data_IF_838106099084
#
_entry.id   IF_838106099084
#
_cell.length_a   1.000
_cell.length_b   1.000
_cell.length_c   1.000
_cell.angle_alpha   90.00
_cell.angle_beta   90.00
_cell.angle_gamma   90.00
#
_symmetry.space_group_name_H-M   'P 1'
#
loop_
_entity.id
_entity.type
_entity.pdbx_description
1 polymer ?
#
# COMPACT_ATOMS: atom_id res chain seq x y z
N UNK A 1 -23.75 -5.90 -55.27
CA UNK A 1 -22.18 -5.71 -54.95
C UNK A 1 -21.52 -4.82 -54.06
N UNK A 2 -21.88 -3.82 -54.11
CA UNK A 2 -20.83 -2.64 -53.84
C UNK A 2 -21.45 -2.13 -52.47
N UNK A 3 -22.38 -2.74 -52.01
CA UNK A 3 -22.72 -2.04 -50.54
C UNK A 3 -22.28 -2.99 -49.49
N UNK A 4 -22.14 -4.49 -50.20
CA UNK A 4 -21.44 -5.24 -49.00
C UNK A 4 -20.02 -5.08 -48.80
N UNK A 5 -19.10 -5.01 -49.74
CA UNK A 5 -17.92 -4.22 -49.27
C UNK A 5 -17.55 -3.09 -49.00
N UNK A 6 -18.26 -2.31 -48.82
CA UNK A 6 -18.47 -0.61 -48.36
C UNK A 6 -18.78 -0.89 -46.58
N UNK A 7 -19.73 -1.86 -46.14
CA UNK A 7 -19.89 -2.34 -44.91
C UNK A 7 -18.99 -3.36 -44.51
N UNK A 8 -17.81 -4.17 -45.01
CA UNK A 8 -16.52 -5.19 -44.71
C UNK A 8 -16.13 -4.08 -44.51
N UNK A 9 -15.34 -3.02 -45.60
CA UNK A 9 -14.60 -1.70 -45.00
C UNK A 9 -14.36 -0.84 -43.99
N UNK A 10 -15.82 -0.47 -43.33
CA UNK A 10 -16.34 -0.09 -42.56
C UNK A 10 -15.94 -0.82 -41.36
N UNK A 11 -16.30 -2.22 -40.99
CA UNK A 11 -16.15 -2.89 -39.85
C UNK A 11 -14.59 -3.54 -39.99
N UNK A 12 -13.84 -3.60 -41.06
CA UNK A 12 -12.19 -3.83 -40.54
C UNK A 12 -11.69 -2.66 -40.35
N UNK A 13 -12.22 -1.23 -40.29
CA UNK A 13 -11.79 -0.17 -40.02
C UNK A 13 -11.99 -0.04 -38.08
N UNK A 14 -13.73 -0.29 -38.16
CA UNK A 14 -14.17 -0.61 -37.02
C UNK A 14 -13.21 -1.22 -36.00
N UNK A 15 -12.68 -2.78 -36.53
CA UNK A 15 -11.85 -3.77 -35.69
C UNK A 15 -10.29 -3.42 -35.38
N UNK A 16 -10.17 -2.60 -36.14
CA UNK A 16 -8.52 -1.81 -36.24
C UNK A 16 -8.81 -0.56 -35.48
N UNK A 17 -9.77 0.07 -35.04
CA UNK A 17 -9.78 1.26 -34.08
C UNK A 17 -9.84 0.66 -33.14
N UNK A 18 -10.77 -0.52 -32.86
CA UNK A 18 -10.64 -1.12 -31.23
C UNK A 18 -9.73 -1.86 -30.93
N UNK A 19 -9.03 -2.50 -31.55
CA UNK A 19 -7.86 -3.12 -31.55
C UNK A 19 -6.01 -1.88 -31.02
N UNK A 20 -6.46 -0.88 -31.49
CA UNK A 20 -5.61 0.53 -31.20
C UNK A 20 -5.45 0.99 -29.87
N UNK A 21 -6.97 0.75 -29.27
CA UNK A 21 -7.55 1.49 -28.74
C UNK A 21 -7.14 0.57 -26.93
N UNK A 22 -7.58 -0.95 -27.58
CA UNK A 22 -7.42 -1.70 -26.60
C UNK A 22 -5.48 -1.74 -26.22
N UNK A 23 -4.99 -1.77 -27.28
CA UNK A 23 -2.95 -2.30 -26.69
C UNK A 23 -2.84 -0.51 -25.92
N UNK A 24 -3.17 0.64 -26.38
CA UNK A 24 -3.23 1.80 -25.52
C UNK A 24 -3.61 1.69 -24.38
N UNK A 25 -4.84 1.47 -24.35
CA UNK A 25 -5.44 1.02 -22.43
C UNK A 25 -4.46 0.17 -21.74
N UNK A 26 -4.46 -1.02 -22.54
CA UNK A 26 -3.25 -1.84 -22.03
C UNK A 26 -1.90 -1.33 -21.52
N UNK A 27 -1.37 -0.84 -22.19
CA UNK A 27 -0.11 0.02 -21.94
C UNK A 27 0.07 1.20 -20.73
N UNK A 28 -1.44 1.72 -20.98
CA UNK A 28 -1.81 2.58 -19.71
C UNK A 28 -1.64 1.64 -18.51
N UNK A 29 -2.53 0.91 -18.22
CA UNK A 29 -2.57 -0.67 -17.35
C UNK A 29 -1.11 -0.54 -16.59
N UNK A 30 0.23 -0.78 -17.60
CA UNK A 30 1.21 -1.41 -17.40
C UNK A 30 1.97 -0.60 -16.36
N UNK A 31 1.75 1.01 -17.10
CA UNK A 31 2.35 2.34 -17.05
C UNK A 31 2.15 2.56 -14.92
N UNK A 32 0.40 2.10 -14.91
CA UNK A 32 0.24 2.32 -13.66
C UNK A 32 0.48 1.23 -12.76
N UNK A 33 0.59 0.30 -13.02
CA UNK A 33 1.43 -1.39 -12.55
C UNK A 33 2.44 -0.54 -11.97
N UNK A 34 3.43 0.07 -13.05
CA UNK A 34 4.90 0.12 -12.75
C UNK A 34 5.01 1.31 -11.50
N UNK A 35 4.50 2.18 -11.52
CA UNK A 35 3.90 3.38 -10.84
C UNK A 35 3.45 3.18 -9.59
N UNK A 36 2.65 2.18 -9.33
CA UNK A 36 2.02 2.10 -8.08
C UNK A 36 3.50 1.12 -7.51
N UNK A 37 3.83 0.18 -7.89
CA UNK A 37 4.91 -0.74 -7.42
C UNK A 37 6.44 0.24 -7.11
N UNK A 38 7.00 1.37 -7.92
CA UNK A 38 7.97 2.42 -7.53
C UNK A 38 7.27 2.82 -6.40
N UNK A 39 5.95 3.50 -6.17
CA UNK A 39 5.26 4.06 -5.21
C UNK A 39 5.51 3.29 -3.77
N UNK A 40 4.95 2.46 -3.90
CA UNK A 40 4.83 1.29 -2.79
C UNK A 40 6.10 0.74 -1.91
N UNK A 41 6.80 0.12 -3.04
CA UNK A 41 8.04 -0.61 -2.85
C UNK A 41 9.31 -0.05 -3.08
N UNK A 42 9.66 1.58 -3.22
CA UNK A 42 10.85 1.78 -3.32
C UNK A 42 11.71 2.08 -2.48
N UNK A 43 12.79 1.28 -2.43
CA UNK A 43 13.28 0.96 -1.29
C UNK A 43 13.42 0.67 0.10
N UNK A 44 12.30 0.08 -0.14
CA UNK A 44 11.49 -0.71 1.01
C UNK A 44 11.77 -2.22 0.44
N UNK A 45 11.40 -2.93 1.51
CA UNK A 45 11.32 -4.92 1.68
C UNK A 45 10.15 -5.26 1.21
N UNK A 46 10.38 -5.78 0.52
CA UNK A 46 8.70 -6.83 -0.29
C UNK A 46 8.01 -7.35 0.84
N UNK A 47 8.58 -8.39 1.00
CA UNK A 47 8.33 -9.50 2.37
C UNK A 47 8.07 -8.63 3.22
N UNK A 48 8.66 -7.93 3.86
CA UNK A 48 8.26 -7.53 5.41
C UNK A 48 7.23 -6.49 5.17
N UNK A 49 6.91 -6.17 4.37
CA UNK A 49 5.91 -4.64 3.76
C UNK A 49 4.74 -5.30 3.61
N UNK A 50 4.85 -6.49 3.26
CA UNK A 50 3.43 -7.11 2.84
C UNK A 50 3.04 -8.24 3.84
N UNK A 51 3.71 -8.66 5.00
CA UNK A 51 3.68 -9.48 6.14
C UNK A 51 2.98 -8.27 7.06
N UNK A 52 3.41 -6.85 7.17
CA UNK A 52 3.31 -5.89 8.04
C UNK A 52 1.49 -5.19 7.44
N UNK A 53 1.63 -5.53 6.41
CA UNK A 53 0.44 -5.20 5.92
C UNK A 53 -0.79 -5.93 6.75
N UNK A 54 -0.94 -7.44 6.11
CA UNK A 54 -1.81 -8.72 6.90
C UNK A 54 -1.66 -8.43 8.18
N UNK A 55 -0.86 -8.83 9.14
CA UNK A 55 -0.93 -8.51 10.12
C UNK A 55 -1.65 -7.18 10.83
N UNK A 56 -1.32 -5.61 10.38
CA UNK A 56 -2.25 -4.80 10.56
C UNK A 56 -3.94 -5.10 10.23
N UNK A 57 -3.93 -5.49 9.11
CA UNK A 57 -5.28 -5.92 8.62
C UNK A 57 -5.97 -6.75 9.87
N UNK A 58 -4.99 -7.90 10.04
CA UNK A 58 -5.87 -8.82 11.27
C UNK A 58 -5.99 -8.36 12.41
N UNK A 59 -5.90 -7.12 12.97
CA UNK A 59 -5.76 -6.91 13.87
C UNK A 59 -7.18 -5.98 14.65
N UNK A 60 -7.07 -5.32 13.33
CA UNK A 60 -8.95 -4.99 13.23
C UNK A 60 -9.98 -5.84 13.22
N UNK A 61 -10.97 -5.74 13.93
CA UNK A 61 -12.35 -6.84 14.00
C UNK A 61 -12.88 -6.60 12.56
N UNK A 62 -13.47 -7.62 11.93
CA UNK A 62 -14.31 -7.57 10.52
C UNK A 62 -15.52 -7.08 10.83
N UNK A 63 -16.06 -6.50 11.62
CA UNK A 63 -17.16 -5.53 11.99
C UNK A 63 -17.62 -4.04 11.04
N UNK A 64 -18.61 -3.88 10.20
CA UNK A 64 -18.73 -2.88 8.84
C UNK A 64 -18.82 -2.20 9.78
N UNK A 65 -17.67 -1.29 10.35
CA UNK A 65 -17.72 0.54 11.07
C UNK A 65 -16.62 0.93 9.77
N UNK A 66 -17.09 2.25 9.62
CA UNK A 66 -16.76 2.86 8.82
C UNK A 66 -15.22 3.36 9.09
N UNK A 67 -14.82 3.43 10.43
CA UNK A 67 -13.43 3.45 10.70
C UNK A 67 -12.87 2.41 10.23
N UNK A 68 -12.92 1.62 10.70
CA UNK A 68 -12.52 -0.10 10.46
C UNK A 68 -12.13 0.02 8.52
N UNK A 69 -13.15 0.42 8.07
CA UNK A 69 -12.86 0.36 6.65
C UNK A 69 -11.82 1.47 6.30
N UNK A 70 -11.66 2.36 7.10
CA UNK A 70 -10.67 3.57 6.80
C UNK A 70 -9.68 2.81 7.35
N UNK A 71 -8.96 2.85 8.52
CA UNK A 71 -8.17 1.90 8.77
C UNK A 71 -7.42 1.10 7.90
N UNK A 72 -8.03 0.17 7.13
CA UNK A 72 -7.59 -1.81 6.41
C UNK A 72 -7.46 -0.27 5.45
N UNK A 73 -7.82 0.32 4.65
CA UNK A 73 -7.61 1.42 3.19
C UNK A 73 -5.99 2.22 4.01
N UNK A 74 -5.82 2.66 4.71
CA UNK A 74 -4.69 3.39 5.10
C UNK A 74 -3.44 2.06 5.22
N UNK A 75 -3.85 1.30 6.46
CA UNK A 75 -2.88 0.10 6.48
C UNK A 75 -2.27 -0.43 5.57
N UNK A 76 -2.85 -0.46 4.46
CA UNK A 76 -2.49 -1.40 2.94
C UNK A 76 -1.38 -0.57 2.42
N UNK A 77 -0.65 0.83 2.93
CA UNK A 77 0.47 1.30 2.44
C UNK A 77 1.24 1.71 3.55
N UNK A 78 0.95 0.62 4.63
CA UNK A 78 2.24 0.28 5.63
C UNK A 78 3.22 -0.46 4.65
N UNK A 79 4.60 0.15 5.57
CA UNK A 79 5.80 -0.47 4.77
C UNK A 79 7.19 -0.70 5.70
N UNK A 80 8.04 -1.32 5.17
CA UNK A 80 9.29 -1.69 6.40
C UNK A 80 10.49 -1.48 5.37
N UNK A 81 11.22 -0.48 5.62
CA UNK A 81 12.26 0.26 5.90
C UNK A 81 13.27 0.28 5.93
N UNK A 82 14.54 -0.42 5.38
CA UNK A 82 15.65 -0.62 5.90
C UNK A 82 16.68 0.71 5.89
N UNK A 83 17.47 0.95 6.51
CA UNK A 83 17.91 2.25 6.73
C UNK A 83 19.59 2.10 6.47
N UNK A 84 20.96 2.89 6.08
CA UNK A 84 22.04 2.67 6.29
C UNK A 84 21.79 1.02 5.43
N UNK A 85 23.48 0.80 6.19
CA UNK A 85 24.14 -0.74 5.59
C UNK A 85 23.14 -1.86 6.38
N UNK A 86 21.70 -1.80 6.71
CA UNK A 86 21.23 -2.53 7.33
C UNK A 86 21.06 -2.37 8.78
N UNK A 87 21.98 -1.42 9.30
CA UNK A 87 22.18 -1.10 11.29
C UNK A 87 20.55 -0.38 11.86
N UNK A 88 19.73 0.29 10.49
CA UNK A 88 18.62 0.78 11.36
C UNK A 88 17.16 0.46 10.21
N UNK A 89 16.01 0.34 10.81
CA UNK A 89 14.72 -0.37 10.04
C UNK A 89 13.76 0.88 10.31
N UNK A 90 13.03 1.14 9.81
CA UNK A 90 11.63 2.02 9.66
C UNK A 90 10.73 1.27 9.04
N UNK A 91 9.45 1.16 10.14
CA UNK A 91 8.48 0.73 9.95
C UNK A 91 7.41 2.56 9.93
N UNK A 92 6.66 2.64 8.44
CA UNK A 92 5.75 3.79 8.13
C UNK A 92 4.67 3.19 8.33
N UNK A 93 3.58 3.65 8.94
CA UNK A 93 2.23 3.35 9.03
C UNK A 93 1.56 4.67 8.61
N UNK A 94 0.90 4.47 7.67
CA UNK A 94 0.07 5.93 7.24
C UNK A 94 -1.27 6.10 7.79
N UNK A 95 -1.56 7.35 8.27
CA UNK A 95 -2.83 7.93 9.25
C UNK A 95 -4.27 8.53 8.15
N UNK A 96 -3.65 8.46 6.24
CA UNK A 96 -4.54 8.38 5.46
C UNK A 96 -3.70 8.19 4.30
N UNK A 97 -4.91 8.38 3.00
CA UNK A 97 -4.33 7.95 1.82
C UNK A 97 -3.77 9.34 0.68
N UNK A 98 -2.70 9.07 0.10
CA UNK A 98 -2.15 9.88 -0.40
C UNK A 98 -2.94 10.92 -1.16
N UNK A 99 -4.08 10.59 -1.88
CA UNK A 99 -4.52 11.81 -2.08
C UNK A 99 -5.99 12.33 -1.25
N UNK A 100 -5.74 11.59 0.29
CA UNK A 100 -6.44 12.97 1.33
C UNK A 100 -5.93 13.70 1.70
N UNK A 101 -6.56 15.23 2.12
CA UNK A 101 -6.16 16.22 2.51
C UNK A 101 -5.63 16.07 3.81
N UNK A 102 -6.28 15.33 4.47
CA UNK A 102 -6.31 15.53 5.89
C UNK A 102 -6.56 13.91 6.23
N UNK A 103 -5.68 13.58 8.13
CA UNK A 103 -6.11 12.32 8.35
C UNK A 103 -6.96 12.66 9.27
N UNK A 104 -8.06 11.74 9.47
CA UNK A 104 -8.94 11.44 10.42
C UNK A 104 -8.44 11.23 11.58
N UNK A 105 -8.96 11.91 12.80
CA UNK A 105 -8.49 11.81 14.37
C UNK A 105 -8.61 10.01 14.96
N UNK A 106 -9.84 10.27 14.82
CA UNK A 106 -10.06 8.53 15.07
C UNK A 106 -9.26 7.30 13.75
N UNK A 107 -9.20 7.75 13.20
CA UNK A 107 -8.51 6.65 12.35
C UNK A 107 -6.54 6.53 12.74
N UNK A 108 -6.08 7.86 12.97
CA UNK A 108 -4.98 8.19 13.57
C UNK A 108 -4.73 7.50 15.26
N UNK A 109 -6.03 7.41 16.00
CA UNK A 109 -6.09 7.27 17.64
C UNK A 109 -5.96 5.58 17.46
N UNK A 110 -6.60 4.93 16.53
CA UNK A 110 -7.04 3.59 16.19
C UNK A 110 -5.56 2.93 16.08
N UNK A 111 -4.86 3.31 14.78
CA UNK A 111 -3.61 2.82 14.35
C UNK A 111 -2.80 2.98 15.62
N UNK A 112 -2.70 4.49 16.07
CA UNK A 112 -1.76 4.26 17.73
C UNK A 112 -2.11 3.31 18.97
N UNK A 113 -3.41 2.45 18.72
CA UNK A 113 -3.83 1.58 19.49
C UNK A 113 -3.14 0.20 19.11
N UNK A 114 -2.94 -0.25 17.80
CA UNK A 114 -2.62 -1.01 17.50
C UNK A 114 -1.25 -1.58 17.09
N UNK A 115 -0.77 -0.37 17.08
CA UNK A 115 0.98 -0.23 17.63
C UNK A 115 1.24 0.02 18.54
N UNK A 116 0.40 -0.02 19.78
CA UNK A 116 0.61 -0.40 20.88
C UNK A 116 0.56 -1.81 21.37
N UNK A 117 -0.40 -2.48 20.48
CA UNK A 117 -0.97 -3.50 21.21
C UNK A 117 0.34 -4.50 21.62
N UNK A 118 -0.06 -5.63 22.34
CA UNK A 118 0.71 -6.77 22.16
C UNK A 118 0.94 -7.99 20.88
N UNK A 119 -0.47 -7.98 19.98
CA UNK A 119 0.48 -8.67 18.97
C UNK A 119 0.72 -7.96 18.29
N UNK A 120 1.15 -6.49 18.01
CA UNK A 120 1.83 -5.70 17.10
C UNK A 120 3.47 -5.57 17.75
N UNK A 121 3.77 -6.47 18.77
CA UNK A 121 4.50 -6.64 19.52
C UNK A 121 5.27 -8.25 19.20
N UNK A 122 4.24 -8.77 18.66
CA UNK A 122 4.50 -10.44 18.69
C UNK A 122 5.63 -9.99 17.10
N UNK A 123 4.20 -9.62 16.37
CA UNK A 123 5.04 -9.15 15.17
C UNK A 123 6.19 -9.15 14.98
N UNK A 124 6.22 -8.06 15.41
CA UNK A 124 8.26 -7.58 15.46
C UNK A 124 9.21 -8.54 16.09
N UNK A 125 8.63 -9.21 16.91
CA UNK A 125 9.29 -10.48 17.46
C UNK A 125 9.64 -11.65 16.14
N UNK A 126 8.80 -11.53 15.85
CA UNK A 126 8.79 -13.02 14.77
C UNK A 126 9.43 -12.40 13.38
N UNK A 127 9.18 -11.43 13.28
CA UNK A 127 9.69 -11.25 11.44
C UNK A 127 10.64 -10.11 12.16
N UNK A 128 11.02 -9.62 12.77
CA UNK A 128 12.14 -8.53 13.09
C UNK A 128 13.02 -8.33 14.71
N UNK A 129 13.02 -9.88 14.83
CA UNK A 129 13.92 -10.75 15.87
C UNK A 129 14.67 -9.94 16.13
N UNK A 130 15.71 -9.43 15.09
CA UNK A 130 17.11 -9.01 15.34
C UNK A 130 17.32 -7.30 15.38
N UNK A 131 16.14 -6.92 15.85
CA UNK A 131 15.91 -5.32 15.89
C UNK A 131 15.72 -4.61 17.38
N UNK A 132 16.03 -4.05 17.80
CA UNK A 132 15.23 -3.18 19.22
C UNK A 132 14.87 -2.20 18.77
N UNK A 133 13.12 -2.30 18.43
CA UNK A 133 12.09 -0.92 18.23
C UNK A 133 12.46 0.00 19.57
N UNK A 134 12.12 1.58 19.37
CA UNK A 134 11.52 2.26 19.93
C UNK A 134 10.44 2.12 20.16
N UNK A 135 9.96 2.27 21.97
CA UNK A 135 8.67 1.96 22.79
C UNK A 135 7.62 3.05 22.09
N UNK A 136 7.96 4.44 21.61
CA UNK A 136 6.88 4.91 21.18
C UNK A 136 6.67 4.95 19.88
N UNK A 137 5.97 4.88 18.56
CA UNK A 137 6.00 5.78 17.43
C UNK A 137 6.42 7.32 17.18
N UNK A 138 6.66 7.38 16.10
CA UNK A 138 6.62 9.11 16.31
C UNK A 138 6.04 9.57 15.13
N UNK A 139 4.97 10.47 15.44
CA UNK A 139 3.79 10.92 14.30
C UNK A 139 4.45 11.87 13.84
N UNK A 140 4.92 11.93 11.79
CA UNK A 140 5.17 13.07 10.88
C UNK A 140 4.39 12.66 9.91
N UNK A 141 4.41 13.87 9.18
CA UNK A 141 3.58 14.04 7.75
C UNK A 141 2.64 12.83 7.48
N UNK A 142 1.17 12.97 8.68
CA UNK A 142 0.26 12.09 8.47
C UNK A 142 0.60 10.57 8.40
N UNK A 143 1.56 10.29 8.86
CA UNK A 143 2.46 8.93 8.99
C UNK A 143 3.36 8.31 10.62
N UNK A 144 2.17 7.08 11.34
CA UNK A 144 3.57 6.77 12.27
C UNK A 144 4.81 5.96 11.81
N UNK A 145 5.70 6.26 12.65
CA UNK A 145 7.24 5.96 11.99
C UNK A 145 7.45 5.00 13.56
N UNK A 146 7.75 3.72 13.40
CA UNK A 146 8.72 2.83 14.43
C UNK A 146 9.76 2.83 14.19
N UNK A 147 11.19 3.18 14.79
CA UNK A 147 12.38 3.16 14.24
C UNK A 147 12.77 1.64 15.30
N UNK A 148 13.42 0.84 14.57
CA UNK A 148 14.21 -0.18 15.69
C UNK A 148 15.60 -0.17 14.77
N UNK A 149 16.74 -0.35 15.84
CA UNK A 149 17.91 -0.54 15.47
C UNK A 149 18.70 -2.04 15.31
N UNK A 150 19.45 -2.29 14.77
CA UNK A 150 19.82 -3.82 14.76
C UNK A 150 21.14 -4.31 16.27
N UNK A 151 20.46 -4.96 16.60
CA UNK A 151 21.53 -5.65 17.68
C UNK A 151 22.44 -6.69 17.52
#
# INVERSE_FOLDING_TARGET
MKGIDLINKLFDKLIALLGKISVILLIILVILLIVHYFLKFYGKSISKTIALEQTLKLMEPEKPDKIISAVNKVVCWASVKYLDNKGRVQIIVPTKRWFQLSSQLEVKKRIREMLSSEDFRLFLMDNLDNYRFVSRPDYYHDQFVLTGTRI
#
